data_IF_130898089212
#
_entry.id   IF_130898089212
#
_cell.length_a   1.000
_cell.length_b   1.000
_cell.length_c   1.000
_cell.angle_alpha   90.00
_cell.angle_beta   90.00
_cell.angle_gamma   90.00
#
_symmetry.space_group_name_H-M   'P 1'
#
loop_
_entity.id
_entity.type
_entity.pdbx_description
1 polymer ?
#
# COMPACT_ATOMS: atom_id res chain seq x y z
N UNK A 1 1.07 -6.62 -20.56
CA UNK A 1 0.69 -4.87 -20.42
C UNK A 1 0.65 -4.83 -18.94
N UNK A 2 0.95 -3.32 -18.56
CA UNK A 2 0.92 -2.63 -17.18
C UNK A 2 -0.36 -2.22 -16.71
N UNK A 3 -0.51 -2.60 -15.72
CA UNK A 3 -1.69 -1.67 -14.75
C UNK A 3 -1.46 -1.28 -13.72
N UNK A 4 -1.43 0.40 -13.60
CA UNK A 4 -1.15 1.20 -12.13
C UNK A 4 -2.30 1.61 -11.39
N UNK A 5 -2.10 2.28 -9.80
CA UNK A 5 -3.06 2.28 -9.49
C UNK A 5 -2.29 2.93 -7.77
N UNK A 6 -2.73 4.21 -7.75
CA UNK A 6 -2.45 5.19 -6.63
C UNK A 6 -3.43 4.91 -5.43
N UNK A 7 -2.97 4.73 -4.27
CA UNK A 7 -3.78 4.23 -2.99
C UNK A 7 -2.92 5.08 -1.67
N UNK A 8 -3.65 6.19 -1.44
CA UNK A 8 -3.10 7.26 -0.37
C UNK A 8 -1.61 7.37 -1.06
N UNK A 9 0.12 7.14 -0.33
CA UNK A 9 1.05 7.41 -0.69
C UNK A 9 1.74 6.59 -1.28
N UNK A 10 0.58 5.35 -1.91
CA UNK A 10 1.02 4.03 -2.37
C UNK A 10 1.20 3.32 -3.81
N UNK A 11 1.95 3.44 -4.67
CA UNK A 11 1.32 3.23 -6.03
C UNK A 11 1.95 1.65 -6.36
N UNK A 12 0.64 1.40 -6.75
CA UNK A 12 0.33 -0.42 -6.77
C UNK A 12 0.51 -0.93 -8.61
N UNK A 13 1.51 -0.99 -8.74
CA UNK A 13 1.67 -1.75 -10.13
C UNK A 13 1.48 -3.22 -10.55
N UNK A 14 0.84 -3.73 -11.40
CA UNK A 14 0.86 -4.88 -12.27
C UNK A 14 1.45 -4.94 -13.26
N UNK A 15 2.74 -5.41 -13.22
CA UNK A 15 2.97 -5.96 -14.99
C UNK A 15 3.07 -7.21 -15.25
N UNK A 16 2.83 -7.75 -16.56
CA UNK A 16 2.37 -9.08 -16.97
C UNK A 16 4.17 -9.42 -17.33
N UNK A 17 5.04 -10.41 -16.96
CA UNK A 17 6.17 -10.69 -17.95
C UNK A 17 6.53 -11.83 -18.44
N UNK A 18 6.72 -12.65 -19.30
CA UNK A 18 7.31 -13.95 -19.78
C UNK A 18 5.72 -14.62 -18.91
N UNK A 19 4.47 -14.34 -19.26
CA UNK A 19 3.03 -15.21 -18.68
C UNK A 19 2.95 -14.99 -17.34
N UNK A 20 4.00 -14.51 -16.62
CA UNK A 20 3.74 -14.48 -15.05
C UNK A 20 3.23 -12.66 -14.32
N UNK A 21 2.48 -13.04 -13.59
CA UNK A 21 1.91 -11.79 -12.99
C UNK A 21 3.26 -11.34 -12.21
N UNK A 22 3.40 -10.09 -12.35
CA UNK A 22 4.26 -9.54 -10.98
C UNK A 22 3.46 -7.96 -10.57
N UNK A 23 3.48 -8.00 -9.56
CA UNK A 23 2.40 -7.30 -8.09
C UNK A 23 3.50 -6.71 -7.48
N UNK A 24 3.67 -5.12 -7.59
CA UNK A 24 4.87 -4.45 -6.41
C UNK A 24 4.22 -3.44 -6.12
N UNK A 25 4.24 -2.84 -4.63
CA UNK A 25 3.26 -1.68 -4.10
C UNK A 25 5.28 -0.98 -4.14
N UNK A 26 4.94 0.14 -4.32
CA UNK A 26 5.96 1.54 -3.77
C UNK A 26 5.26 2.66 -3.12
N UNK A 27 5.97 2.64 -1.92
CA UNK A 27 5.75 3.76 -1.05
C UNK A 27 6.01 4.87 -1.35
N UNK A 28 5.30 5.86 -1.94
CA UNK A 28 5.74 7.07 -2.53
C UNK A 28 6.82 8.14 -2.15
N UNK A 29 6.41 7.91 -0.38
CA UNK A 29 6.90 8.65 0.73
C UNK A 29 8.19 8.40 1.18
N UNK A 30 8.33 7.04 0.97
CA UNK A 30 9.66 6.20 1.47
C UNK A 30 10.81 6.04 0.21
N UNK A 31 10.03 6.17 -0.90
CA UNK A 31 10.69 5.34 -1.93
C UNK A 31 10.73 4.03 -1.78
N UNK A 32 10.19 3.38 -0.71
CA UNK A 32 10.30 1.73 -0.51
C UNK A 32 9.43 0.82 -1.44
N UNK A 33 10.17 -0.41 -1.89
CA UNK A 33 9.47 -0.87 -2.97
C UNK A 33 9.18 -2.31 -2.52
N UNK A 34 7.76 -2.97 -2.53
CA UNK A 34 7.72 -4.34 -2.02
C UNK A 34 7.53 -4.81 -3.05
N UNK A 35 7.63 -6.40 -3.30
CA UNK A 35 7.14 -7.63 -4.42
C UNK A 35 6.47 -8.61 -4.03
N UNK A 36 5.16 -8.98 -4.67
CA UNK A 36 4.29 -9.61 -4.00
C UNK A 36 3.60 -10.98 -5.14
N UNK A 37 3.12 -11.62 -4.35
CA UNK A 37 3.22 -13.20 -5.38
C UNK A 37 2.28 -12.87 -5.97
N UNK A 38 0.93 -12.08 -5.38
CA UNK A 38 -0.10 -12.49 -5.48
C UNK A 38 -0.84 -10.69 -5.36
N UNK A 39 -1.94 -10.36 -6.26
CA UNK A 39 -2.80 -9.26 -6.39
C UNK A 39 -4.24 -9.21 -4.97
N UNK A 40 -4.05 -10.64 -4.44
CA UNK A 40 -4.64 -10.48 -3.12
C UNK A 40 -3.66 -9.87 -2.05
N UNK A 41 -2.90 -10.75 -2.25
CA UNK A 41 -1.28 -9.95 -0.94
C UNK A 41 -1.06 -8.17 -0.94
N UNK A 42 -1.11 -8.02 -1.95
CA UNK A 42 -1.28 -6.41 -2.49
C UNK A 42 -2.27 -5.85 -1.45
N UNK A 43 -3.46 -6.00 -2.01
CA UNK A 43 -4.34 -5.58 -0.80
C UNK A 43 -4.78 -6.00 0.59
N UNK A 44 -4.56 -7.09 1.27
CA UNK A 44 -4.21 -7.35 2.55
C UNK A 44 -3.21 -6.37 2.85
N UNK A 45 -1.91 -6.33 2.72
CA UNK A 45 -0.54 -5.45 2.80
C UNK A 45 -1.46 -3.89 2.74
N UNK A 46 -2.47 -3.38 1.83
CA UNK A 46 -2.45 -1.85 1.90
C UNK A 46 -3.52 -1.59 3.14
N UNK A 47 -4.20 -2.36 2.93
CA UNK A 47 -5.53 -2.96 4.28
C UNK A 47 -5.13 -2.73 5.54
N UNK A 48 -4.07 -3.24 5.64
CA UNK A 48 -3.41 -3.12 7.00
C UNK A 48 -2.67 -1.97 6.94
N UNK A 49 -1.94 -1.19 6.08
CA UNK A 49 -1.52 -0.23 6.21
C UNK A 49 -1.79 1.30 6.63
N UNK A 50 -3.70 1.25 6.00
CA UNK A 50 -4.08 2.02 5.84
C UNK A 50 -5.21 2.29 6.82
N UNK A 51 -5.44 1.00 7.83
CA UNK A 51 -6.27 0.89 9.48
C UNK A 51 -5.26 1.16 10.23
N UNK A 52 -3.88 0.72 10.52
CA UNK A 52 -2.91 1.25 11.28
C UNK A 52 -2.59 2.90 10.87
N UNK A 53 -2.50 3.51 9.87
CA UNK A 53 -2.23 4.43 9.39
C UNK A 53 -3.98 5.65 10.32
N UNK A 54 -4.79 4.62 10.02
CA UNK A 54 -6.48 5.85 10.41
C UNK A 54 -6.41 5.48 12.18
N UNK A 55 -5.91 4.73 13.03
CA UNK A 55 -5.31 4.72 14.23
C UNK A 55 -4.66 5.15 14.81
N UNK A 56 -3.47 5.75 14.03
CA UNK A 56 -2.58 6.47 14.52
C UNK A 56 -2.90 7.72 14.54
N UNK A 57 -3.64 8.30 13.45
CA UNK A 57 -4.03 9.37 13.58
C UNK A 57 -5.27 9.71 13.96
N UNK A 58 -6.52 9.05 14.74
CA UNK A 58 -7.35 9.26 15.42
C UNK A 58 -6.59 8.85 17.36
N UNK A 59 -5.38 8.29 17.45
CA UNK A 59 -4.94 8.23 18.90
C UNK A 59 -3.95 9.84 18.93
N UNK A 60 -3.59 10.52 18.00
CA UNK A 60 -3.31 11.56 17.97
C UNK A 60 -4.23 12.96 17.97
N UNK A 61 -5.38 12.78 18.10
CA UNK A 61 -6.23 14.02 18.02
C UNK A 61 -7.29 13.66 19.32
N UNK A 62 -6.82 12.61 19.75
CA UNK A 62 -7.44 12.16 21.52
C UNK A 62 -6.98 12.75 22.28
N UNK A 63 -5.98 13.68 22.63
CA UNK A 63 -5.82 14.54 23.64
C UNK A 63 -6.51 15.92 23.65
N UNK A 64 -7.67 15.95 24.53
CA UNK A 64 -8.09 17.22 25.09
C UNK A 64 -7.51 17.14 26.73
N UNK A 65 -6.80 18.53 26.64
CA UNK A 65 -6.11 18.78 28.27
C UNK A 65 -7.44 19.00 28.83
N UNK A 66 -8.09 18.50 30.14
CA UNK A 66 -7.44 18.85 31.14
C UNK A 66 -6.86 18.39 32.44
#
# INVERSE_FOLDING_TARGET
MSREKVVGSYLVRFVEKNHQPQYSLHNLKTGERLEFESWVAVWFYLDQLLVAGREAEHEQLGSPKP
#
